data_IF_454496250353
#
_entry.id   IF_454496250353
#
_cell.length_a   1.000
_cell.length_b   1.000
_cell.length_c   1.000
_cell.angle_alpha   90.00
_cell.angle_beta   90.00
_cell.angle_gamma   90.00
#
_symmetry.space_group_name_H-M   'P 1'
#
loop_
_entity.id
_entity.type
_entity.pdbx_description
1 polymer ?
#
# COMPACT_ATOMS: atom_id res chain seq x y z
N UNK A 1 16.18 -5.72 10.58
CA UNK A 1 15.34 -6.38 10.32
C UNK A 1 14.13 -5.61 11.45
N UNK A 2 13.44 -5.17 11.21
CA UNK A 2 12.50 -4.61 11.73
C UNK A 2 11.35 -5.31 11.87
N UNK A 3 11.17 -6.03 13.10
CA UNK A 3 9.94 -6.81 13.37
C UNK A 3 8.93 -6.55 14.03
N UNK A 4 7.76 -6.72 13.64
CA UNK A 4 6.60 -5.92 13.87
C UNK A 4 5.92 -6.75 15.21
N UNK A 5 5.93 -5.96 16.33
CA UNK A 5 5.52 -6.07 17.23
C UNK A 5 3.95 -5.82 18.10
N UNK A 6 3.43 -6.79 18.56
CA UNK A 6 1.87 -6.97 18.99
C UNK A 6 0.80 -6.70 17.68
N UNK A 7 1.81 -7.74 16.68
CA UNK A 7 0.57 -7.74 15.40
C UNK A 7 -1.27 -7.82 15.30
N UNK A 8 -1.70 -6.88 15.26
CA UNK A 8 -2.62 -7.11 15.05
C UNK A 8 -3.86 -7.01 13.66
N UNK A 9 -4.89 -8.17 13.36
CA UNK A 9 -5.43 -7.95 12.09
C UNK A 9 -6.83 -7.96 12.33
N UNK A 10 -6.88 -7.03 11.50
CA UNK A 10 -8.48 -6.72 11.27
C UNK A 10 -9.19 -7.01 9.85
N UNK A 11 -10.25 -7.73 9.17
CA UNK A 11 -10.66 -7.96 8.48
C UNK A 11 -12.28 -8.04 8.37
N UNK A 12 -13.05 -7.12 7.19
CA UNK A 12 -14.47 -7.40 6.54
C UNK A 12 -14.76 -7.36 5.46
N UNK A 13 -15.47 -7.70 4.72
CA UNK A 13 -16.24 -7.92 3.93
C UNK A 13 -16.90 -6.00 3.26
N UNK A 14 -17.38 -5.80 4.22
CA UNK A 14 -17.41 -4.29 4.72
C UNK A 14 -16.82 -3.63 5.23
N UNK A 15 -16.52 -1.89 5.09
CA UNK A 15 -15.93 -1.09 6.08
C UNK A 15 -15.90 -1.27 7.68
N UNK A 16 -16.28 -1.93 8.33
CA UNK A 16 -16.88 -2.31 9.39
C UNK A 16 -15.44 -2.69 10.36
N UNK A 17 -14.53 -2.97 9.85
CA UNK A 17 -13.56 -3.13 10.45
C UNK A 17 -12.26 -2.14 10.75
N UNK A 18 -12.82 -0.79 10.26
CA UNK A 18 -12.00 0.17 10.55
C UNK A 18 -12.70 0.83 12.13
N UNK A 19 -13.94 0.53 12.72
CA UNK A 19 -14.62 0.63 14.06
C UNK A 19 -13.99 -0.43 14.94
N UNK A 20 -13.68 -1.30 14.80
CA UNK A 20 -12.88 -2.78 14.78
C UNK A 20 -11.22 -2.07 15.51
N UNK A 21 -10.51 -1.37 14.14
CA UNK A 21 -9.23 -0.71 14.91
C UNK A 21 -9.28 -0.03 15.39
N UNK A 22 -10.26 0.80 15.42
CA UNK A 22 -10.39 2.13 16.27
C UNK A 22 -10.50 1.77 18.08
N UNK A 23 -11.58 1.11 18.08
CA UNK A 23 -11.72 0.23 19.42
C UNK A 23 -10.43 -0.39 19.94
N UNK A 24 -10.03 -0.81 19.10
CA UNK A 24 -8.57 -1.23 19.56
C UNK A 24 -7.33 -0.77 19.71
N UNK A 25 -7.48 0.39 19.02
CA UNK A 25 -6.03 1.32 19.25
C UNK A 25 -6.85 1.91 20.59
N UNK A 26 -8.27 2.69 20.83
CA UNK A 26 -8.17 2.93 22.30
C UNK A 26 -8.47 2.20 23.19
N UNK A 27 -8.32 0.78 23.02
CA UNK A 27 -8.18 -0.11 24.35
C UNK A 27 -6.77 0.01 24.68
N UNK A 28 -6.02 0.14 23.69
CA UNK A 28 -4.54 -0.75 24.27
C UNK A 28 -3.40 0.60 24.22
N UNK A 29 -3.65 1.50 23.64
CA UNK A 29 -2.77 2.63 23.14
C UNK A 29 -3.53 4.10 24.40
N UNK A 30 -2.23 4.83 25.05
CA UNK A 30 -3.03 6.21 25.56
C UNK A 30 -2.86 6.83 24.22
N UNK A 31 -3.94 7.28 23.48
CA UNK A 31 -4.35 8.22 22.46
C UNK A 31 -3.13 9.73 22.87
N UNK A 32 -3.22 10.15 23.78
CA UNK A 32 -2.23 11.59 23.97
C UNK A 32 -0.99 11.54 23.90
N UNK A 33 -0.18 9.82 23.33
CA UNK A 33 0.99 9.57 23.66
C UNK A 33 1.22 9.31 21.86
N UNK A 34 0.19 9.46 20.96
CA UNK A 34 0.61 8.91 19.82
C UNK A 34 0.96 9.92 19.23
N UNK A 35 2.13 10.09 18.48
CA UNK A 35 2.46 10.93 17.82
C UNK A 35 3.03 10.67 16.44
N UNK A 36 2.70 9.55 15.85
CA UNK A 36 2.95 9.83 14.13
C UNK A 36 1.93 7.57 14.26
N UNK A 37 1.12 7.98 13.13
CA UNK A 37 0.72 6.81 12.14
C UNK A 37 1.01 6.90 11.20
N UNK A 38 1.46 5.85 10.53
CA UNK A 38 1.60 5.45 9.37
C UNK A 38 0.77 4.33 8.65
N UNK A 39 -0.07 5.07 7.65
CA UNK A 39 -0.78 4.34 6.37
C UNK A 39 -0.23 3.87 5.37
N UNK A 40 -0.32 2.39 4.99
CA UNK A 40 0.42 2.27 4.00
C UNK A 40 -0.57 0.86 3.16
N UNK A 41 -0.22 1.52 2.10
CA UNK A 41 -0.92 0.66 0.91
C UNK A 41 -0.76 0.27 -0.03
N UNK A 42 -1.48 -0.03 -1.19
CA UNK A 42 -1.36 -0.12 -2.86
C UNK A 42 -1.51 1.27 -3.59
N UNK A 43 -1.93 2.56 -2.53
CA UNK A 43 -2.17 3.77 -3.03
C UNK A 43 -4.08 3.63 -3.72
N UNK A 44 -4.70 2.67 -3.41
CA UNK A 44 -5.90 2.88 -3.81
C UNK A 44 -6.73 4.31 -2.69
N UNK A 45 -8.03 5.07 -3.32
CA UNK A 45 -8.33 6.60 -3.07
C UNK A 45 -8.89 5.95 -1.66
N UNK A 46 -9.45 4.80 -1.52
CA UNK A 46 -10.26 4.59 -0.44
C UNK A 46 -9.25 4.29 0.77
N UNK A 47 -7.66 3.95 0.83
CA UNK A 47 -7.13 3.21 1.47
C UNK A 47 -6.39 4.75 1.92
N UNK A 48 -6.33 5.75 1.04
CA UNK A 48 -6.01 7.24 0.96
C UNK A 48 -6.83 7.90 2.19
N UNK A 49 -7.75 7.71 1.95
CA UNK A 49 -9.30 8.27 2.85
C UNK A 49 -9.31 7.61 4.02
N UNK A 50 -8.78 6.27 4.41
CA UNK A 50 -9.18 5.66 5.56
C UNK A 50 -7.94 6.22 6.76
N UNK A 51 -6.77 6.99 6.33
CA UNK A 51 -5.94 7.62 6.81
C UNK A 51 -6.52 9.06 8.14
N UNK A 52 -7.67 9.29 7.66
CA UNK A 52 -8.58 10.47 8.01
C UNK A 52 -9.11 10.14 9.49
N UNK A 53 -9.63 8.65 9.28
CA UNK A 53 -10.27 8.11 10.45
C UNK A 53 -9.21 7.66 11.77
N UNK A 54 -7.69 8.28 11.34
CA UNK A 54 -6.87 7.70 12.16
C UNK A 54 -6.32 9.49 13.17
N UNK A 55 -6.99 11.09 13.05
CA UNK A 55 -6.57 11.80 13.22
C UNK A 55 -7.13 11.87 14.87
N UNK A 56 -6.49 11.64 15.41
CA UNK A 56 -6.81 11.66 17.10
C UNK A 56 -6.83 12.55 17.51
N UNK A 57 -5.80 13.63 17.69
CA UNK A 57 -5.45 15.00 18.32
C UNK A 57 -4.67 15.84 17.37
N UNK A 58 -4.57 17.35 17.66
CA UNK A 58 -3.98 18.03 15.92
C UNK A 58 -2.42 17.44 16.50
N UNK A 59 -2.15 16.78 17.38
CA UNK A 59 -0.98 16.40 17.28
C UNK A 59 -0.21 15.43 16.70
N UNK A 60 -1.41 14.82 16.58
CA UNK A 60 -1.19 13.03 15.84
C UNK A 60 -0.86 13.18 14.28
N UNK A 61 0.40 12.93 13.90
CA UNK A 61 0.77 12.95 12.48
C UNK A 61 0.26 11.48 11.74
N UNK A 62 -0.17 11.67 10.70
CA UNK A 62 -0.85 10.56 9.82
C UNK A 62 0.23 11.14 8.78
N UNK A 63 0.76 9.43 8.13
CA UNK A 63 1.78 9.71 7.50
C UNK A 63 1.59 8.61 6.67
N UNK A 64 0.57 8.68 4.89
CA UNK A 64 0.49 7.87 4.14
C UNK A 64 1.61 7.47 3.59
N UNK A 65 1.94 6.17 3.12
CA UNK A 65 2.86 5.48 2.00
C UNK A 65 2.16 4.98 1.57
N UNK A 66 3.20 4.57 -0.10
CA UNK A 66 2.71 3.98 -1.40
C UNK A 66 3.70 2.54 -0.88
N UNK A 67 3.18 1.27 -0.84
CA UNK A 67 3.76 0.16 -0.77
C UNK A 67 5.15 0.11 -1.39
N UNK A 68 5.99 -0.32 -1.51
CA UNK A 68 7.23 -0.72 -2.17
C UNK A 68 7.10 -1.69 -3.60
N UNK A 69 6.46 -2.73 -3.49
CA UNK A 69 6.18 -3.42 -4.29
C UNK A 69 5.18 -3.49 -5.38
N UNK A 70 4.48 -2.48 -4.91
CA UNK A 70 3.40 -1.67 -5.66
C UNK A 70 3.90 -0.98 -6.91
N UNK A 71 5.13 0.08 -6.05
CA UNK A 71 6.01 1.42 -6.78
C UNK A 71 6.98 0.42 -7.99
N UNK A 72 7.31 -0.47 -7.26
CA UNK A 72 8.46 -1.19 -8.29
C UNK A 72 7.90 -1.78 -9.49
N UNK A 73 6.67 -2.72 -8.92
CA UNK A 73 5.97 -3.10 -9.98
C UNK A 73 5.37 -2.64 -11.17
N UNK A 74 4.87 -1.16 -10.82
CA UNK A 74 4.59 0.09 -11.64
C UNK A 74 6.03 0.74 -13.09
N UNK A 75 6.87 0.50 -11.70
CA UNK A 75 8.32 0.73 -12.98
C UNK A 75 8.59 -0.07 -13.45
N UNK A 76 8.16 -1.50 -13.31
CA UNK A 76 8.44 -2.82 -14.24
C UNK A 76 7.81 -2.69 -15.33
N UNK A 77 6.50 -2.37 -14.92
CA UNK A 77 5.56 -2.40 -16.25
C UNK A 77 6.00 -1.02 -17.18
N UNK A 78 6.98 0.20 -16.74
CA UNK A 78 7.34 1.00 -17.71
C UNK A 78 8.05 0.74 -18.27
N UNK A 79 9.16 0.01 -17.89
CA UNK A 79 10.55 0.15 -18.67
C UNK A 79 10.64 -1.44 -19.14
N UNK A 80 10.74 -2.24 -18.15
CA UNK A 80 11.06 -3.90 -18.09
C UNK A 80 12.31 -4.06 -18.34
N UNK A 81 13.29 -2.72 -17.95
CA UNK A 81 14.93 -3.24 -17.86
C UNK A 81 15.14 -2.43 -16.28
N UNK A 82 16.37 -3.89 -15.55
CA UNK A 82 16.70 -3.46 -14.19
C UNK A 82 17.41 -1.64 -14.06
N UNK A 83 18.30 -1.50 -14.96
CA UNK A 83 19.33 -0.35 -15.40
C UNK A 83 17.92 0.71 -15.04
N UNK A 84 17.55 1.03 -16.34
CA UNK A 84 16.10 1.90 -16.56
C UNK A 84 14.88 2.06 -15.22
N UNK A 85 14.93 0.87 -14.37
CA UNK A 85 13.85 1.25 -13.29
C UNK A 85 15.24 1.49 -11.90
N UNK A 86 16.29 1.42 -12.09
CA UNK A 86 16.99 1.75 -11.15
C UNK A 86 17.31 3.55 -11.45
N UNK A 87 17.52 4.15 -12.76
CA UNK A 87 17.32 5.45 -13.03
C UNK A 87 15.84 6.19 -12.48
N UNK A 88 15.04 5.82 -13.02
CA UNK A 88 13.48 6.26 -12.56
C UNK A 88 13.56 6.32 -11.09
N UNK A 89 14.03 5.28 -10.64
CA UNK A 89 13.77 5.32 -9.03
C UNK A 89 14.44 6.58 -8.44
N UNK A 90 15.72 6.81 -8.94
CA UNK A 90 16.48 7.79 -8.45
C UNK A 90 15.65 9.03 -8.75
N UNK A 91 14.84 9.29 -9.76
CA UNK A 91 14.01 10.72 -10.13
C UNK A 91 13.67 10.90 -9.26
N UNK A 92 12.24 9.79 -8.41
CA UNK A 92 11.15 9.76 -7.85
C UNK A 92 12.32 10.30 -6.83
N UNK A 93 13.12 9.30 -5.90
CA UNK A 93 13.64 9.80 -4.47
C UNK A 93 14.44 10.93 -4.72
N UNK A 94 15.07 11.56 -5.32
CA UNK A 94 15.35 12.84 -5.89
C UNK A 94 14.46 13.69 -5.89
N UNK A 95 13.27 13.40 -6.22
CA UNK A 95 12.23 14.56 -6.33
C UNK A 95 12.21 14.97 -7.50
N UNK A 96 12.80 14.53 -8.25
CA UNK A 96 12.76 15.34 -9.78
C UNK A 96 11.98 14.63 -11.43
N UNK A 97 10.63 15.30 -10.82
CA UNK A 97 9.71 14.67 -11.62
C UNK A 97 9.20 15.13 -12.81
N UNK A 98 9.87 16.43 -13.18
CA UNK A 98 9.99 16.78 -14.49
C UNK A 98 10.73 15.31 -15.70
N UNK A 99 12.14 15.18 -14.99
CA UNK A 99 12.84 13.92 -15.53
C UNK A 99 12.62 13.31 -15.38
N UNK A 100 11.81 12.90 -14.86
CA UNK A 100 10.65 11.24 -14.52
C UNK A 100 9.82 11.18 -15.84
N UNK A 101 9.13 12.18 -15.88
CA UNK A 101 7.71 12.11 -17.17
C UNK A 101 8.45 12.39 -18.11
N UNK A 102 10.40 13.36 -18.55
CA UNK A 102 10.52 13.10 -19.93
C UNK A 102 11.28 11.88 -20.11
N UNK A 103 11.89 10.80 -19.65
CA UNK A 103 11.76 9.28 -19.67
C UNK A 103 10.69 8.33 -19.59
N UNK A 104 9.52 8.60 -19.30
CA UNK A 104 8.09 8.02 -19.68
C UNK A 104 8.25 8.47 -21.10
N UNK A 105 7.92 9.68 -21.41
CA UNK A 105 7.67 10.23 -22.77
C UNK A 105 8.76 9.72 -23.75
N UNK A 106 9.63 9.62 -23.55
CA UNK A 106 10.96 9.22 -24.40
C UNK A 106 10.51 7.52 -24.72
N UNK A 107 10.12 6.57 -23.74
CA UNK A 107 10.10 5.88 -23.69
C UNK A 107 8.82 5.21 -24.26
N UNK A 108 7.83 6.03 -24.58
CA UNK A 108 6.35 6.70 -25.56
C UNK A 108 6.84 6.27 -27.01
N UNK A 109 7.58 7.34 -26.80
CA UNK A 109 8.50 7.55 -28.04
C UNK A 109 8.39 6.29 -28.92
N UNK A 110 9.84 5.63 -28.14
CA UNK A 110 10.43 4.47 -28.71
C UNK A 110 9.63 3.15 -28.56
N UNK A 111 8.34 3.21 -27.93
CA UNK A 111 7.75 1.83 -27.93
C UNK A 111 6.22 2.47 -27.89
N UNK A 112 5.80 2.50 -29.27
CA UNK A 112 4.37 3.75 -29.17
C UNK A 112 3.23 2.33 -28.81
N UNK A 113 3.83 0.93 -28.99
CA UNK A 113 2.48 -0.19 -28.79
C UNK A 113 2.19 -0.04 -27.26
N UNK A 114 2.92 0.54 -25.94
CA UNK A 114 3.29 0.40 -24.76
C UNK A 114 2.48 1.40 -24.39
N UNK A 115 2.33 2.50 -24.98
CA UNK A 115 1.74 3.66 -24.84
C UNK A 115 0.93 3.71 -24.02
N UNK A 116 -0.30 3.31 -23.65
CA UNK A 116 -1.43 3.22 -22.87
C UNK A 116 -0.89 2.53 -21.07
N UNK A 117 -0.04 1.33 -21.29
CA UNK A 117 0.29 1.27 -20.15
C UNK A 117 1.53 2.19 -19.29
N UNK A 118 2.69 2.47 -20.40
CA UNK A 118 2.88 3.30 -19.51
C UNK A 118 2.54 4.61 -19.03
N UNK A 119 1.58 5.52 -19.45
CA UNK A 119 0.79 6.54 -19.44
C UNK A 119 -0.10 6.16 -18.07
N UNK A 120 -0.27 5.28 -17.99
CA UNK A 120 -1.13 4.51 -16.64
C UNK A 120 -0.17 4.36 -16.13
N UNK A 121 0.76 3.53 -15.91
CA UNK A 121 1.55 3.63 -14.46
C UNK A 121 2.04 4.74 -14.12
N UNK A 122 2.96 5.39 -15.14
CA UNK A 122 3.46 7.40 -15.33
C UNK A 122 2.33 7.84 -14.04
N UNK A 123 1.08 7.73 -14.58
CA UNK A 123 0.24 8.31 -13.55
C UNK A 123 -0.45 8.21 -12.89
N UNK A 124 -0.10 6.84 -12.53
CA UNK A 124 -0.14 6.08 -11.04
C UNK A 124 1.03 6.83 -9.94
N UNK A 125 2.45 6.78 -10.46
CA UNK A 125 3.47 7.37 -10.00
C UNK A 125 3.41 8.55 -9.08
N UNK A 126 2.66 9.52 -10.33
CA UNK A 126 3.20 10.65 -10.46
C UNK A 126 1.89 11.10 -9.32
N UNK A 127 0.84 10.44 -9.20
CA UNK A 127 -0.53 10.56 -8.13
C UNK A 127 -0.04 9.82 -6.59
N UNK A 128 0.94 9.07 -6.37
CA UNK A 128 0.98 8.87 -5.40
C UNK A 128 2.97 9.57 -5.04
N UNK A 129 3.28 10.16 -6.16
CA UNK A 129 4.78 10.64 -5.71
C UNK A 129 5.16 11.17 -3.67
N UNK A 130 4.30 11.54 -3.21
CA UNK A 130 4.30 12.20 -1.76
C UNK A 130 4.60 10.80 -1.25
N UNK A 131 3.73 9.87 -1.37
CA UNK A 131 3.14 8.71 -0.65
C UNK A 131 4.60 7.63 -1.20
N UNK A 132 5.37 7.51 -1.95
CA UNK A 132 6.19 6.73 -2.21
C UNK A 132 7.82 7.36 -1.52
N UNK A 133 7.95 8.60 -1.52
CA UNK A 133 8.86 9.20 -1.00
C UNK A 133 8.61 9.63 0.59
N UNK A 134 8.02 9.26 1.37
CA UNK A 134 7.70 9.11 2.32
C UNK A 134 8.04 8.13 3.41
N UNK A 135 7.77 6.71 1.79
CA UNK A 135 7.99 5.44 2.47
C UNK A 135 9.49 5.56 2.97
N UNK A 136 10.31 5.82 1.45
CA UNK A 136 11.61 5.86 1.88
C UNK A 136 12.47 6.48 2.96
N UNK A 137 11.49 7.78 3.07
CA UNK A 137 12.04 8.24 3.97
C UNK A 137 11.83 8.35 5.54
N UNK A 138 10.95 7.50 5.65
CA UNK A 138 11.35 6.74 7.19
C UNK A 138 11.34 5.08 7.14
N UNK A 139 11.79 4.54 5.87
CA UNK A 139 12.53 3.55 5.71
C UNK A 139 11.47 2.37 6.18
N UNK A 140 9.94 2.63 6.06
CA UNK A 140 9.08 1.78 6.41
C UNK A 140 8.79 0.67 4.98
N UNK A 141 8.08 -0.53 5.64
CA UNK A 141 8.02 -1.92 4.60
C UNK A 141 6.75 -1.91 5.14
N UNK A 142 5.87 -2.41 4.12
CA UNK A 142 4.06 -3.13 4.36
C UNK A 142 4.21 -4.19 4.08
N UNK A 143 3.93 -5.05 4.92
CA UNK A 143 3.93 -6.22 5.14
C UNK A 143 2.53 -7.04 4.90
N UNK A 144 1.45 -6.01 3.86
CA UNK A 144 0.01 -6.40 3.40
C UNK A 144 0.35 -7.35 2.79
N UNK A 145 0.91 -7.53 1.61
CA UNK A 145 0.75 -8.78 0.67
C UNK A 145 1.42 -10.16 1.33
N UNK A 146 2.23 -10.22 1.65
CA UNK A 146 2.74 -11.41 2.86
C UNK A 146 1.58 -11.46 3.57
N UNK A 147 1.35 -10.67 4.44
CA UNK A 147 -0.53 -11.06 5.65
C UNK A 147 -1.70 -11.30 4.68
N UNK A 148 -1.84 -10.76 3.54
CA UNK A 148 -2.55 -11.28 2.94
C UNK A 148 -2.90 -12.75 2.38
N UNK A 149 -1.65 -12.93 1.69
CA UNK A 149 -1.20 -14.24 1.07
C UNK A 149 -1.37 -15.40 2.11
N UNK A 150 -1.06 -15.19 3.48
CA UNK A 150 -0.60 -16.57 4.45
C UNK A 150 -1.78 -16.24 5.33
N UNK A 151 -2.86 -15.67 5.19
CA UNK A 151 -3.89 -15.26 6.33
C UNK A 151 -4.86 -15.74 5.62
N UNK A 152 -5.26 -15.45 4.51
CA UNK A 152 -6.70 -14.78 3.53
C UNK A 152 -6.18 -15.91 2.18
N UNK A 153 -5.25 -15.51 1.42
CA UNK A 153 -5.52 -16.32 -0.07
C UNK A 153 -5.38 -17.83 0.66
N UNK A 154 -4.82 -18.19 1.38
CA UNK A 154 -4.45 -19.68 1.32
C UNK A 154 -5.58 -20.52 1.75
N UNK A 155 -6.67 -20.05 2.67
CA UNK A 155 -7.93 -20.19 2.94
C UNK A 155 -8.71 -20.66 1.27
N UNK A 156 -8.59 -19.23 0.38
CA UNK A 156 -9.45 -19.51 -0.59
C UNK A 156 -9.01 -20.04 -2.00
N UNK A 157 -7.30 -20.26 -2.16
CA UNK A 157 -6.77 -20.61 -3.27
C UNK A 157 -6.11 -22.14 -3.26
N UNK A 158 -5.85 -22.99 -2.43
CA UNK A 158 -5.68 -24.43 -2.41
C UNK A 158 -5.96 -24.93 -2.76
N UNK A 159 -7.48 -24.94 -3.22
CA UNK A 159 -8.46 -26.28 -3.92
C UNK A 159 -9.79 -24.83 -4.18
N UNK A 160 -9.71 -25.25 -5.79
CA UNK A 160 -11.41 -24.55 -6.14
C UNK A 160 -12.57 -25.20 -5.27
N UNK A 161 -12.58 -23.95 -4.44
CA UNK A 161 -14.42 -24.19 -3.21
C UNK A 161 -14.55 -22.89 -3.67
N UNK A 162 -16.45 -23.54 -3.87
CA UNK A 162 -17.33 -22.64 -4.01
C UNK A 162 -18.01 -22.55 -2.84
N UNK A 163 -17.36 -20.92 -1.93
CA UNK A 163 -18.16 -20.61 -0.61
C UNK A 163 -19.33 -19.39 -0.88
N UNK A 164 -20.12 -19.65 0.18
CA UNK A 164 -20.68 -18.67 0.06
C UNK A 164 -20.63 -17.20 0.84
N UNK A 165 -20.90 -16.46 0.54
CA UNK A 165 -20.34 -15.14 1.15
C UNK A 165 -20.43 -14.92 2.70
N UNK A 166 -21.41 -15.74 3.20
CA UNK A 166 -21.52 -16.14 4.52
C UNK A 166 -20.78 -16.93 5.39
N UNK A 167 -20.16 -17.88 4.51
CA UNK A 167 -19.10 -19.08 4.90
C UNK A 167 -17.79 -18.14 4.53
N UNK A 168 -17.21 -17.42 3.81
CA UNK A 168 -15.99 -16.62 3.79
C UNK A 168 -15.74 -15.52 5.02
N UNK A 169 -17.21 -14.66 5.29
CA UNK A 169 -17.27 -14.21 6.16
C UNK A 169 -16.54 -14.87 7.46
N UNK A 170 -17.30 -15.86 7.96
CA UNK A 170 -16.85 -16.88 8.99
C UNK A 170 -15.70 -17.46 9.15
N UNK A 171 -15.24 -17.97 8.10
CA UNK A 171 -13.71 -18.13 7.92
C UNK A 171 -12.84 -17.11 8.35
N UNK A 172 -12.71 -16.01 7.51
CA UNK A 172 -11.92 -14.61 7.86
C UNK A 172 -11.96 -15.01 9.15
N UNK A 173 -13.34 -14.24 9.85
CA UNK A 173 -13.31 -14.14 10.87
C UNK A 173 -12.00 -15.04 12.23
N UNK A 174 -12.85 -16.26 11.77
CA UNK A 174 -11.82 -17.59 12.39
C UNK A 174 -10.35 -17.14 12.50
N UNK A 175 -10.31 -17.53 11.38
CA UNK A 175 -8.23 -16.99 10.83
C UNK A 175 -8.10 -15.82 11.55
N UNK A 176 -8.63 -14.93 12.02
CA UNK A 176 -8.19 -13.59 12.79
C UNK A 176 -7.82 -13.58 14.14
N UNK A 177 -8.53 -14.71 14.54
CA UNK A 177 -8.66 -15.01 16.23
C UNK A 177 -7.20 -15.93 16.77
N UNK A 178 -6.34 -16.34 15.31
CA UNK A 178 -5.08 -17.42 15.61
C UNK A 178 -3.96 -16.60 15.03
#
# INVERSE_FOLDING_TARGET
NHKLINKQIFSSLDHSFIDDCLDYIYDKYDIDKINTIYCLGDGATWIKNLAWNFYFDKNTKVISGLDKFHFKQALHHICQDKNLENILTGYVLNNKKKDFKLCCESLIYSYPHRKDTIESKMTYILNNWFNINCLYKYNLSCPMESQISHNIADLFTARPKAYSIKTIKQLTKLRMLY
#
